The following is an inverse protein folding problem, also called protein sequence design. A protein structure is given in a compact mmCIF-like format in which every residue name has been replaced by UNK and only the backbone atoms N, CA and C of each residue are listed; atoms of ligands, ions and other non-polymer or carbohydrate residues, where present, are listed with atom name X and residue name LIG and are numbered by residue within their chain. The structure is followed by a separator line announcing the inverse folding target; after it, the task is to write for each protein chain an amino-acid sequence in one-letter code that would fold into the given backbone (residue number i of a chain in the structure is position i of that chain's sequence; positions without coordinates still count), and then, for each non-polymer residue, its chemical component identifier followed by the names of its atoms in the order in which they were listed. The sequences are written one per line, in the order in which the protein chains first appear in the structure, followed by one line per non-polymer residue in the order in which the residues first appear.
data_IF_603182236649
#
_entry.id   IF_603182236649
#
_cell.length_a   1.000
_cell.length_b   1.000
_cell.length_c   1.000
_cell.angle_alpha   90.00
_cell.angle_beta   90.00
_cell.angle_gamma   90.00
#
_symmetry.space_group_name_H-M   'P 1'
#
loop_
_entity.id
_entity.type
_entity.pdbx_description
1 polymer ?
#
# COMPACT_ATOMS: atom_id res chain seq x y z
N UNK A 1 14.09 4.62 14.01
CA UNK A 1 12.83 5.10 14.23
C UNK A 1 12.84 4.27 13.74
N UNK A 2 11.33 3.51 13.20
CA UNK A 2 10.65 2.39 12.49
C UNK A 2 10.41 2.69 10.87
N UNK A 3 11.61 2.37 9.95
CA UNK A 3 11.84 2.49 8.55
C UNK A 3 10.86 1.46 7.95
N UNK A 4 10.00 0.47 8.45
CA UNK A 4 9.28 -0.56 8.08
C UNK A 4 7.89 -0.52 7.90
N UNK A 5 7.44 0.59 9.08
CA UNK A 5 6.27 0.91 9.22
C UNK A 5 4.88 1.69 8.52
N UNK A 6 5.94 2.97 7.86
CA UNK A 6 5.53 3.67 6.96
C UNK A 6 4.78 3.33 5.74
N UNK A 7 5.12 2.03 4.76
CA UNK A 7 4.21 2.04 3.94
C UNK A 7 3.07 0.68 4.44
N UNK A 8 3.23 0.39 5.64
CA UNK A 8 2.09 -0.65 6.55
C UNK A 8 0.90 0.67 7.02
N UNK A 9 1.58 1.60 7.58
CA UNK A 9 0.55 2.57 8.00
C UNK A 9 -0.11 2.97 6.47
N UNK A 10 0.37 3.40 5.72
CA UNK A 10 -0.12 3.72 4.46
C UNK A 10 -1.44 2.83 4.27
N UNK A 11 -0.89 1.40 3.95
CA UNK A 11 -2.06 0.62 3.52
C UNK A 11 -2.91 0.36 4.15
N UNK A 12 -3.15 0.56 5.82
CA UNK A 12 -4.12 0.26 6.57
C UNK A 12 -4.71 1.79 6.80
N UNK A 13 -4.12 2.86 6.10
CA UNK A 13 -5.24 4.18 6.09
C UNK A 13 -5.81 4.11 4.95
N UNK A 14 -5.53 3.12 3.98
CA UNK A 14 -6.08 3.60 2.87
C UNK A 14 -7.70 2.72 2.88
N UNK A 15 -6.88 0.93 3.60
CA UNK A 15 -8.34 0.34 3.67
C UNK A 15 -8.95 1.04 4.55
N UNK A 16 -8.69 1.32 5.90
CA UNK A 16 -9.78 1.89 6.77
C UNK A 16 -10.57 3.31 6.00
N UNK A 17 -9.95 3.92 5.26
CA UNK A 17 -10.54 4.75 4.29
C UNK A 17 -11.85 4.23 3.71
N UNK A 18 -11.49 3.36 2.53
CA UNK A 18 -12.29 3.00 1.63
C UNK A 18 -13.66 1.58 2.32
N UNK A 19 -13.62 1.17 3.61
CA UNK A 19 -13.83 0.32 4.15
C UNK A 19 -14.27 1.10 4.74
N UNK A 20 -14.34 2.24 5.96
CA UNK A 20 -15.19 2.47 6.59
C UNK A 20 -15.90 3.74 6.36
N UNK A 21 -15.06 4.51 5.69
CA UNK A 21 -15.46 6.20 5.46
C UNK A 21 -16.20 6.11 3.70
N UNK A 22 -15.93 5.31 2.99
CA UNK A 22 -17.04 4.93 1.74
C UNK A 22 -17.72 3.99 1.51
N UNK A 23 -17.06 2.86 2.36
CA UNK A 23 -18.34 1.76 2.16
C UNK A 23 -19.61 1.62 3.18
N UNK A 24 -19.98 0.42 3.51
CA UNK A 24 -21.68 0.23 3.91
C UNK A 24 -20.88 0.25 5.53
N UNK A 25 -22.16 0.60 6.20
CA UNK A 25 -22.25 -0.40 8.27
C UNK A 25 -21.73 -1.71 7.78
N UNK A 26 -21.07 -1.93 8.14
CA UNK A 26 -21.36 -3.64 8.87
C UNK A 26 -21.84 -3.98 10.20
N UNK A 27 -22.83 -4.41 10.53
CA UNK A 27 -23.61 -4.96 11.63
C UNK A 27 -23.01 -6.04 12.15
N UNK A 28 -22.43 -6.74 11.84
CA UNK A 28 -21.55 -7.97 12.50
C UNK A 28 -20.30 -7.47 12.47
N UNK A 29 -19.62 -8.75 13.41
CA UNK A 29 -17.87 -8.74 13.33
C UNK A 29 -17.33 -9.66 11.56
N UNK A 30 -18.73 -10.55 11.47
CA UNK A 30 -18.22 -11.75 11.04
C UNK A 30 -18.34 -11.22 9.41
N UNK A 31 -19.01 -10.04 8.90
CA UNK A 31 -19.55 -9.37 7.61
C UNK A 31 -18.32 -8.46 7.69
N UNK A 32 -17.86 -7.49 8.80
CA UNK A 32 -16.68 -7.12 8.16
C UNK A 32 -15.12 -7.70 8.00
N UNK A 33 -14.98 -8.72 8.36
CA UNK A 33 -13.64 -9.82 8.28
C UNK A 33 -13.85 -10.52 7.25
N UNK A 34 -14.97 -10.35 6.41
CA UNK A 34 -15.28 -10.77 4.88
C UNK A 34 -15.11 -9.59 3.78
N UNK A 35 -15.64 -8.39 4.23
CA UNK A 35 -15.37 -7.25 3.49
C UNK A 35 -13.56 -6.80 3.87
N UNK A 36 -13.13 -7.09 4.76
CA UNK A 36 -11.70 -6.83 5.03
C UNK A 36 -11.09 -7.79 4.20
N UNK A 37 -11.30 -9.71 4.02
CA UNK A 37 -10.70 -10.21 2.87
C UNK A 37 -10.93 -9.70 1.43
N UNK A 38 -11.92 -9.60 0.93
CA UNK A 38 -12.54 -9.17 -0.24
C UNK A 38 -11.79 -8.36 -0.76
N UNK A 39 -11.30 -6.89 0.10
CA UNK A 39 -10.97 -5.58 -0.37
C UNK A 39 -9.41 -6.23 -0.46
N UNK A 40 -8.85 -7.39 0.71
CA UNK A 40 -7.30 -7.08 0.11
C UNK A 40 -6.92 -8.15 -1.04
N UNK A 41 -7.49 -9.31 -1.33
CA UNK A 41 -7.96 -9.80 -2.22
C UNK A 41 -7.94 -8.86 -3.82
N UNK A 42 -8.98 -7.53 -3.49
CA UNK A 42 -9.18 -6.82 -4.57
C UNK A 42 -7.84 -5.92 -4.57
N UNK A 43 -7.34 -5.53 -3.33
CA UNK A 43 -6.15 -4.30 -3.53
C UNK A 43 -4.83 -5.31 -4.30
N UNK A 44 -4.72 -6.62 -3.94
CA UNK A 44 -3.63 -7.35 -4.28
C UNK A 44 -3.85 -7.81 -5.67
N UNK A 45 -5.09 -8.21 -6.00
CA UNK A 45 -5.21 -8.57 -7.92
C UNK A 45 -5.58 -8.12 -8.56
N UNK A 46 -6.46 -7.13 -8.46
CA UNK A 46 -7.44 -6.25 -9.59
C UNK A 46 -7.39 -4.64 -9.37
N UNK A 47 -6.24 -4.42 -8.72
CA UNK A 47 -5.92 -2.89 -8.19
C UNK A 47 -4.72 -2.33 -8.70
N UNK A 48 -4.91 -2.12 -10.60
CA UNK A 48 -4.13 -0.76 -10.86
C UNK A 48 -3.56 -0.16 -10.68
N UNK A 49 -1.89 0.15 -10.36
CA UNK A 49 -1.42 1.06 -9.72
C UNK A 49 -0.64 1.52 -10.73
N UNK A 50 -0.90 2.67 -10.91
CA UNK A 50 0.22 3.61 -12.19
C UNK A 50 1.67 3.50 -11.84
N UNK A 51 1.93 3.73 -10.97
CA UNK A 51 3.65 3.32 -9.90
C UNK A 51 4.12 2.06 -10.68
N UNK A 52 2.99 0.89 -11.16
CA UNK A 52 3.68 -0.19 -11.20
C UNK A 52 3.70 -0.11 -12.77
N UNK A 53 3.35 0.26 -13.72
CA UNK A 53 3.08 0.59 -14.82
C UNK A 53 1.75 0.19 -15.43
N UNK A 54 1.10 0.71 -14.61
CA UNK A 54 -0.34 -0.48 -14.66
C UNK A 54 -0.33 -1.63 -14.23
N UNK A 55 -0.10 -2.34 -13.26
CA UNK A 55 -0.14 -3.58 -13.02
C UNK A 55 -0.42 -3.52 -11.41
N UNK A 56 -0.59 -4.80 -11.20
CA UNK A 56 -1.54 -5.47 -9.85
C UNK A 56 -0.63 -5.70 -9.19
N UNK A 57 -0.41 -5.40 -7.94
CA UNK A 57 0.53 -5.36 -6.51
C UNK A 57 1.37 -7.54 -6.60
N UNK A 58 0.11 -8.12 -7.03
CA UNK A 58 0.86 -9.54 -7.09
C UNK A 58 1.45 -9.62 -8.65
N UNK A 59 0.91 -9.26 -9.66
CA UNK A 59 1.56 -9.23 -10.78
C UNK A 59 3.54 -8.47 -10.73
N UNK A 60 3.18 -7.56 -9.71
CA UNK A 60 4.51 -7.03 -9.45
C UNK A 60 5.22 -7.93 -8.54
N UNK A 61 4.96 -8.49 -7.90
CA UNK A 61 5.63 -9.88 -6.69
C UNK A 61 6.04 -10.69 -7.60
N UNK A 62 5.10 -11.36 -8.41
CA UNK A 62 4.94 -12.75 -9.01
C UNK A 62 6.81 -12.21 -9.78
N UNK A 63 6.46 -11.12 -10.97
CA UNK A 63 7.55 -10.51 -11.58
C UNK A 63 8.79 -10.81 -10.75
N UNK A 64 8.96 -9.98 -10.04
CA UNK A 64 10.01 -10.32 -8.99
C UNK A 64 10.87 -11.38 -8.33
N UNK A 65 9.57 -12.61 -7.61
CA UNK A 65 10.03 -13.53 -7.63
C UNK A 65 10.55 -14.86 -8.63
N UNK A 66 9.89 -14.71 -9.93
CA UNK A 66 10.75 -15.14 -11.33
C UNK A 66 11.92 -14.66 -11.61
N UNK A 67 12.79 -13.54 -11.27
CA UNK A 67 13.69 -12.95 -11.87
C UNK A 67 14.68 -12.58 -10.91
N UNK A 68 15.80 -12.65 -11.38
CA UNK A 68 17.43 -12.93 -10.65
C UNK A 68 17.47 -11.58 -10.40
N UNK A 69 17.16 -10.35 -11.19
CA UNK A 69 17.36 -9.03 -11.33
C UNK A 69 15.79 -8.28 -11.50
N UNK A 70 15.11 -8.21 -10.25
CA UNK A 70 13.81 -7.72 -10.28
C UNK A 70 13.53 -6.42 -10.46
N UNK A 71 12.40 -5.64 -10.90
CA UNK A 71 12.36 -3.86 -11.36
C UNK A 71 12.68 -3.58 -10.34
N UNK A 72 13.28 -2.13 -10.15
CA UNK A 72 12.72 -1.84 -8.53
C UNK A 72 12.22 -0.49 -9.04
N UNK A 73 11.24 -0.62 -7.87
CA UNK A 73 10.63 0.61 -7.85
C UNK A 73 10.60 1.73 -6.66
N UNK A 74 11.61 2.35 -6.55
CA UNK A 74 11.71 3.62 -5.50
C UNK A 74 10.67 4.66 -5.50
N UNK A 75 10.85 4.48 -3.54
CA UNK A 75 9.73 5.95 -3.37
C UNK A 75 10.34 7.18 -3.90
N UNK A 76 9.61 7.75 -4.63
CA UNK A 76 9.91 9.18 -4.14
C UNK A 76 10.44 10.01 -3.14
N UNK A 77 11.46 10.66 -3.23
CA UNK A 77 12.14 11.55 -2.26
C UNK A 77 10.97 12.57 -2.07
N UNK A 78 10.62 12.57 -0.37
CA UNK A 78 9.43 14.06 -0.35
C UNK A 78 10.56 15.06 0.03
N UNK A 79 10.52 15.96 -0.53
CA UNK A 79 11.34 17.42 -1.00
C UNK A 79 11.16 17.89 1.09
N UNK A 80 10.17 17.84 1.60
CA UNK A 80 9.73 18.72 2.62
C UNK A 80 10.65 17.62 3.79
N UNK A 81 10.75 16.11 3.56
CA UNK A 81 11.49 15.94 4.60
C UNK A 81 13.03 16.01 4.40
N UNK A 82 13.40 16.24 3.42
CA UNK A 82 14.42 16.31 2.90
C UNK A 82 14.94 17.66 3.84
N UNK A 83 13.98 18.54 3.23
CA UNK A 83 14.33 19.99 3.95
C UNK A 83 14.34 20.33 5.57
N UNK A 84 13.38 19.82 6.05
CA UNK A 84 13.38 19.52 7.77
C UNK A 84 14.43 18.58 8.22
N UNK A 85 14.72 17.35 7.50
CA UNK A 85 16.49 16.93 7.72
C UNK A 85 17.50 17.96 7.69
N UNK A 86 17.78 18.35 6.61
CA UNK A 86 18.74 19.43 6.49
C UNK A 86 18.74 21.05 7.31
N UNK A 87 17.64 20.82 8.20
CA UNK A 87 17.59 22.00 8.63
C UNK A 87 17.86 21.71 10.78
N UNK A 88 17.71 20.31 10.51
CA UNK A 88 17.97 19.91 11.71
C UNK A 88 18.60 18.98 12.29
N UNK A 89 19.28 18.15 11.58
CA UNK A 89 20.29 17.19 11.18
C UNK A 89 21.64 17.19 10.42
N UNK A 90 21.83 18.57 10.05
CA UNK A 90 22.75 18.86 9.28
C UNK A 90 24.39 19.20 10.05
#
# INVERSE_FOLDING_TARGET
CCIDNGPMEGFWGILKCEIYHYGKKYETREELEEAIKEWIRYYSHERYQRRFGVRTPYEVRSEALCNENPVQYPIPENKAIQKYKAAHYA
#
